data_IF_934535517846
#
_entry.id   IF_934535517846
#
_cell.length_a   1.000
_cell.length_b   1.000
_cell.length_c   1.000
_cell.angle_alpha   90.00
_cell.angle_beta   90.00
_cell.angle_gamma   90.00
#
_symmetry.space_group_name_H-M   'P 1'
#
loop_
_entity.id
_entity.type
_entity.pdbx_description
1 polymer ?
#
# COMPACT_ATOMS: atom_id res chain seq x y z
N UNK A 1 -21.64 -5.91 -1.12
CA UNK A 1 -20.64 -6.89 -0.61
C UNK A 1 -21.16 -6.94 0.80
N UNK A 2 -21.24 -8.53 1.34
CA UNK A 2 -21.48 -8.57 2.95
C UNK A 2 -20.81 -8.30 3.44
N UNK A 3 -20.75 -7.56 4.74
CA UNK A 3 -20.17 -6.53 5.98
C UNK A 3 -20.64 -7.83 7.28
N UNK A 4 -19.67 -8.03 7.61
CA UNK A 4 -19.10 -8.76 9.22
C UNK A 4 -19.03 -7.83 10.42
N UNK A 5 -19.70 -7.33 11.25
CA UNK A 5 -19.79 -7.63 12.66
C UNK A 5 -18.76 -7.64 14.20
N UNK A 6 -18.30 -7.08 14.11
CA UNK A 6 -16.95 -6.97 15.30
C UNK A 6 -17.09 -6.43 16.03
N UNK A 7 -16.89 -6.55 17.37
CA UNK A 7 -16.53 -5.74 18.56
C UNK A 7 -14.76 -5.68 18.39
N UNK A 8 -14.39 -4.50 18.92
CA UNK A 8 -13.22 -4.15 19.05
C UNK A 8 -13.43 -2.65 19.83
N UNK A 9 -11.90 -3.06 20.69
CA UNK A 9 -11.97 -2.05 21.91
C UNK A 9 -10.92 -0.69 21.35
N UNK A 10 -11.01 0.28 21.79
CA UNK A 10 -10.35 1.51 21.76
C UNK A 10 -9.74 2.04 22.76
N UNK A 11 -8.18 2.72 22.99
CA UNK A 11 -8.48 3.62 23.78
C UNK A 11 -9.12 5.29 24.21
N UNK A 12 -9.25 6.25 24.60
CA UNK A 12 -10.07 6.85 24.78
C UNK A 12 -9.62 7.86 23.75
N UNK A 13 -7.77 8.06 23.50
CA UNK A 13 -7.53 8.68 22.47
C UNK A 13 -7.88 8.40 21.46
N UNK A 14 -7.90 7.46 21.20
CA UNK A 14 -8.08 6.80 19.32
C UNK A 14 -9.70 6.91 19.31
N UNK A 15 -10.56 7.23 19.80
CA UNK A 15 -11.98 7.10 20.38
C UNK A 15 -12.02 8.71 19.76
N UNK A 16 -11.61 9.24 20.77
CA UNK A 16 -12.03 11.27 19.99
C UNK A 16 -10.98 11.33 18.87
N UNK A 17 -10.47 10.71 18.42
CA UNK A 17 -9.70 10.84 17.18
C UNK A 17 -10.58 10.54 16.48
N UNK A 18 -11.01 9.00 16.23
CA UNK A 18 -12.31 8.68 15.53
C UNK A 18 -13.29 9.73 15.32
N UNK A 19 -13.98 10.35 16.66
CA UNK A 19 -15.25 10.83 16.50
C UNK A 19 -14.70 12.42 15.68
N UNK A 20 -13.29 12.95 15.70
CA UNK A 20 -12.87 14.17 14.93
C UNK A 20 -12.66 13.78 13.43
N UNK A 21 -12.36 12.74 12.96
CA UNK A 21 -12.54 12.29 11.65
C UNK A 21 -13.99 12.25 11.04
N UNK A 22 -15.26 11.53 12.22
CA UNK A 22 -16.43 11.74 11.69
C UNK A 22 -16.74 12.79 11.33
N UNK A 23 -16.78 14.06 12.35
CA UNK A 23 -16.83 15.73 12.13
C UNK A 23 -16.52 16.29 11.18
N UNK A 24 -15.29 15.90 10.50
CA UNK A 24 -15.16 16.48 9.31
C UNK A 24 -15.91 16.01 8.41
N UNK A 25 -17.09 15.26 8.35
CA UNK A 25 -17.79 14.81 6.95
C UNK A 25 -17.79 13.71 5.96
N UNK A 26 -16.48 13.58 6.30
CA UNK A 26 -15.71 12.21 5.22
C UNK A 26 -16.63 10.63 5.44
N UNK A 27 -16.79 10.56 6.84
CA UNK A 27 -17.03 9.31 6.74
C UNK A 27 -18.51 9.77 7.82
N UNK A 28 -19.53 8.45 7.52
CA UNK A 28 -21.31 8.39 8.02
C UNK A 28 -21.35 7.50 9.08
N UNK A 29 -20.19 6.65 9.83
CA UNK A 29 -19.85 6.17 11.26
C UNK A 29 -18.37 5.43 10.95
N UNK A 30 -18.44 5.18 12.26
CA UNK A 30 -16.92 4.66 12.43
C UNK A 30 -16.09 3.29 12.05
N UNK A 31 -17.59 2.47 11.33
CA UNK A 31 -17.28 1.41 10.95
C UNK A 31 -16.90 1.67 8.92
N UNK A 32 -17.25 2.87 8.52
CA UNK A 32 -17.07 3.17 7.24
C UNK A 32 -15.25 3.49 7.43
N UNK A 33 -14.87 4.70 8.58
CA UNK A 33 -13.51 5.23 8.31
C UNK A 33 -12.35 3.78 9.05
N UNK A 34 -13.07 3.37 10.12
CA UNK A 34 -12.32 1.70 10.32
C UNK A 34 -11.77 0.91 8.95
N UNK A 35 -12.91 0.63 8.25
CA UNK A 35 -12.77 -0.03 6.88
C UNK A 35 -11.74 0.86 6.18
N UNK A 36 -11.96 2.29 5.53
CA UNK A 36 -10.86 2.92 4.97
C UNK A 36 -9.41 2.51 5.53
N UNK A 37 -9.66 3.00 7.09
CA UNK A 37 -7.96 2.83 7.36
C UNK A 37 -7.08 1.75 6.95
N UNK A 38 -8.16 -0.13 7.28
CA UNK A 38 -7.91 -1.18 6.89
C UNK A 38 -7.48 -1.58 5.31
N UNK A 39 -8.34 -0.03 4.39
CA UNK A 39 -7.47 -0.39 3.22
C UNK A 39 -6.64 0.25 2.93
N UNK A 40 -6.37 1.47 3.34
CA UNK A 40 -5.28 1.82 3.07
C UNK A 40 -3.50 1.55 3.61
N UNK A 41 -3.79 0.69 4.34
CA UNK A 41 -2.89 -0.35 5.32
C UNK A 41 -2.75 -1.26 4.30
N UNK A 42 -3.49 -1.97 3.91
CA UNK A 42 -3.75 -2.99 2.78
C UNK A 42 -2.42 -2.30 1.64
N UNK A 43 -2.83 -1.42 0.88
CA UNK A 43 -2.60 -0.82 -0.01
C UNK A 43 -1.30 -0.62 0.18
N UNK A 44 -0.83 -0.12 1.79
CA UNK A 44 0.73 0.22 1.63
C UNK A 44 1.75 -1.30 1.91
N UNK A 45 0.84 -1.92 2.36
CA UNK A 45 1.49 -3.61 2.91
C UNK A 45 1.55 -3.67 1.27
N UNK A 46 0.83 -3.98 0.26
CA UNK A 46 1.06 -4.41 -0.49
C UNK A 46 2.39 -3.66 -1.73
N UNK A 47 2.30 -2.32 -1.63
CA UNK A 47 3.26 -1.82 -2.17
C UNK A 47 4.70 -2.04 -1.57
N UNK A 48 4.93 -2.38 -0.52
CA UNK A 48 5.82 -2.46 0.09
C UNK A 48 6.17 -3.93 -0.14
N UNK A 49 5.47 -5.13 -0.17
CA UNK A 49 6.26 -6.89 -0.65
C UNK A 49 5.95 -6.52 -2.16
N UNK A 50 5.80 -5.43 -2.78
CA UNK A 50 6.09 -5.50 -3.98
C UNK A 50 7.48 -5.19 -4.62
N UNK A 51 7.41 -3.99 -4.13
CA UNK A 51 9.11 -3.41 -3.61
C UNK A 51 10.02 -4.43 -3.46
N UNK A 52 10.02 -5.03 -2.50
CA UNK A 52 10.71 -6.37 -1.69
C UNK A 52 10.81 -7.29 -2.77
N UNK A 53 9.40 -7.60 -2.94
CA UNK A 53 10.03 -8.71 -4.53
C UNK A 53 10.81 -8.47 -5.38
N UNK A 54 10.74 -7.42 -6.11
CA UNK A 54 11.28 -6.56 -7.59
C UNK A 54 12.81 -6.16 -6.69
N UNK A 55 13.56 -5.92 -5.76
CA UNK A 55 14.47 -6.29 -4.79
C UNK A 55 14.99 -6.96 -4.96
N UNK A 56 14.32 -7.92 -4.27
CA UNK A 56 14.54 -9.68 -4.26
C UNK A 56 14.88 -10.27 -6.03
N UNK A 57 13.80 -10.14 -7.04
CA UNK A 57 14.11 -10.87 -8.20
C UNK A 57 15.62 -9.89 -9.05
N UNK A 58 15.81 -8.57 -8.41
CA UNK A 58 17.07 -8.03 -9.24
C UNK A 58 18.27 -8.56 -8.31
N UNK A 59 18.30 -8.73 -6.99
CA UNK A 59 19.56 -9.31 -6.69
C UNK A 59 19.65 -10.45 -6.94
N UNK A 60 18.71 -11.56 -7.29
CA UNK A 60 18.43 -12.98 -7.63
C UNK A 60 19.10 -12.86 -8.92
N UNK A 61 18.88 -12.10 -10.08
CA UNK A 61 19.31 -11.82 -11.44
C UNK A 61 20.70 -11.90 -11.75
N UNK A 62 21.74 -11.36 -10.52
CA UNK A 62 22.91 -11.00 -10.51
C UNK A 62 23.32 -10.02 -11.30
N UNK A 63 24.94 -9.54 -11.38
CA UNK A 63 25.46 -8.12 -11.51
C UNK A 63 24.94 -8.56 -13.41
N UNK A 64 24.79 -7.27 -13.92
CA UNK A 64 24.57 -7.24 -15.89
C UNK A 64 26.06 -6.82 -15.90
N UNK A 65 26.73 -7.69 -17.14
CA UNK A 65 27.92 -6.76 -18.31
C UNK A 65 27.45 -6.04 -18.86
N UNK A 66 26.16 -5.34 -19.16
CA UNK A 66 25.93 -4.79 -19.79
C UNK A 66 26.34 -2.99 -19.39
N UNK A 67 26.77 -2.49 -20.20
CA UNK A 67 26.87 -1.23 -20.47
C UNK A 67 25.80 -0.21 -20.41
N UNK A 68 25.42 1.03 -19.93
CA UNK A 68 24.50 1.98 -20.21
C UNK A 68 24.12 2.68 -21.81
N UNK A 69 25.43 2.39 -22.46
CA UNK A 69 25.45 2.17 -24.14
C UNK A 69 24.83 1.23 -24.36
N UNK A 70 24.79 -0.06 -24.11
CA UNK A 70 24.61 -1.44 -24.91
C UNK A 70 23.12 -1.77 -24.41
N UNK A 71 22.86 -1.05 -23.27
CA UNK A 71 20.98 -1.13 -22.81
C UNK A 71 20.45 -0.50 -24.09
N UNK A 72 20.85 1.28 -23.93
CA UNK A 72 20.44 1.72 -24.65
C UNK A 72 19.91 1.36 -26.60
N UNK A 73 21.05 0.75 -27.05
CA UNK A 73 21.50 0.46 -28.32
C UNK A 73 20.58 -0.96 -28.59
N UNK A 74 20.26 -1.93 -27.81
CA UNK A 74 19.22 -2.58 -27.51
C UNK A 74 17.87 -2.09 -27.49
N UNK A 75 17.31 -1.55 -27.12
CA UNK A 75 15.69 -0.60 -26.95
C UNK A 75 15.92 -0.04 -28.26
N UNK A 76 16.98 1.06 -28.76
CA UNK A 76 16.82 1.76 -30.22
C UNK A 76 16.52 0.34 -31.25
N UNK A 77 17.10 -0.67 -31.10
CA UNK A 77 16.86 -1.27 -32.41
C UNK A 77 15.52 -2.26 -32.42
N UNK A 78 15.05 -2.45 -31.42
CA UNK A 78 13.71 -3.12 -31.25
C UNK A 78 12.55 -2.50 -32.01
N UNK A 79 12.62 -1.26 -31.88
CA UNK A 79 11.40 0.09 -33.19
C UNK A 79 11.45 -0.03 -34.42
#
# INVERSE_FOLDING_TARGET
>A
MATIRKSITFTTQQEDWIKHQLQKGLYTNESEYIRDLIRNDQKNYLKQKQLEKAIHEGLQSGVSNHSILDIMDEINHIG
#
